data_IF_433798157655
#
_entry.id   IF_433798157655
#
_cell.length_a   1.000
_cell.length_b   1.000
_cell.length_c   1.000
_cell.angle_alpha   90.00
_cell.angle_beta   90.00
_cell.angle_gamma   90.00
#
_symmetry.space_group_name_H-M   'P 1'
#
loop_
_entity.id
_entity.type
_entity.pdbx_description
1 polymer ?
#
# COMPACT_ATOMS: atom_id res chain seq x y z
N UNK A 1 -7.60 22.70 -15.98
CA UNK A 1 -6.71 21.67 -15.05
C UNK A 1 -7.19 22.23 -13.65
N UNK A 2 -8.34 22.12 -13.10
CA UNK A 2 -8.82 22.91 -11.82
C UNK A 2 -10.12 21.98 -10.96
N UNK A 3 -10.10 20.57 -11.58
CA UNK A 3 -11.32 19.99 -11.04
C UNK A 3 -10.50 18.73 -9.43
N UNK A 4 -9.78 18.57 -9.25
CA UNK A 4 -8.86 17.87 -8.55
C UNK A 4 -8.63 19.36 -7.11
N UNK A 5 -8.88 20.19 -7.12
CA UNK A 5 -9.13 21.60 -5.94
C UNK A 5 -10.03 21.43 -5.26
N UNK A 6 -11.55 21.60 -6.44
CA UNK A 6 -12.65 21.73 -5.81
C UNK A 6 -13.44 20.88 -4.90
N UNK A 7 -13.11 19.27 -5.34
CA UNK A 7 -13.37 18.35 -4.48
C UNK A 7 -12.34 17.85 -3.16
N UNK A 8 -11.53 18.40 -2.97
CA UNK A 8 -10.82 18.37 -1.79
C UNK A 8 -11.01 19.55 -0.67
N UNK A 9 -11.27 20.77 -1.42
CA UNK A 9 -11.69 21.20 -0.01
C UNK A 9 -13.13 21.45 0.35
N UNK A 10 -13.60 20.62 -0.58
CA UNK A 10 -15.11 20.11 0.71
C UNK A 10 -15.08 18.71 1.30
N UNK A 11 -13.94 17.89 1.23
CA UNK A 11 -13.64 17.08 2.35
C UNK A 11 -13.64 17.67 3.21
N UNK A 12 -12.70 18.63 3.44
CA UNK A 12 -12.18 19.56 4.66
C UNK A 12 -13.15 19.66 5.84
N UNK A 13 -14.34 19.66 4.97
CA UNK A 13 -15.64 20.55 6.32
C UNK A 13 -16.39 19.26 7.06
N UNK A 14 -15.94 17.71 6.72
CA UNK A 14 -17.30 17.13 7.03
C UNK A 14 -15.73 16.28 7.84
N UNK A 15 -15.18 16.56 8.95
CA UNK A 15 -13.81 15.65 9.59
C UNK A 15 -14.59 15.21 10.85
N UNK A 16 -15.71 14.63 11.33
CA UNK A 16 -15.91 13.98 12.19
C UNK A 16 -16.87 12.84 11.60
N UNK A 17 -17.16 12.59 10.48
CA UNK A 17 -17.92 11.54 9.86
C UNK A 17 -17.23 10.59 9.12
N UNK A 18 -15.42 11.09 9.27
CA UNK A 18 -15.33 10.21 8.27
C UNK A 18 -13.86 9.01 9.10
N UNK A 19 -14.01 9.23 10.47
CA UNK A 19 -13.46 7.77 11.40
C UNK A 19 -14.14 6.84 11.42
N UNK A 20 -15.99 6.90 11.42
CA UNK A 20 -16.61 5.78 11.38
C UNK A 20 -16.49 5.24 9.85
N UNK A 21 -16.79 5.86 9.16
CA UNK A 21 -16.30 5.28 7.18
C UNK A 21 -14.96 4.50 6.57
N UNK A 22 -14.20 5.25 7.37
CA UNK A 22 -12.67 4.69 7.14
C UNK A 22 -12.26 3.39 7.97
N UNK A 23 -13.44 3.32 8.93
CA UNK A 23 -12.49 1.96 9.44
C UNK A 23 -13.61 0.86 9.01
N UNK A 24 -15.17 1.00 8.57
CA UNK A 24 -15.64 0.01 8.08
C UNK A 24 -14.96 -0.49 6.35
N UNK A 25 -14.29 0.93 5.40
CA UNK A 25 -13.96 0.60 4.58
C UNK A 25 -12.84 -0.07 4.09
N UNK A 26 -11.82 -0.20 5.42
CA UNK A 26 -10.59 -0.81 5.86
C UNK A 26 -10.88 -2.02 6.20
N UNK A 27 -11.90 -2.71 7.17
CA UNK A 27 -12.45 -3.51 7.34
C UNK A 27 -12.67 -4.80 6.13
N UNK A 28 -14.01 -3.60 5.22
CA UNK A 28 -13.90 -4.29 4.04
C UNK A 28 -12.90 -4.67 2.96
N UNK A 29 -11.75 -3.52 2.79
CA UNK A 29 -10.89 -4.57 2.23
C UNK A 29 -9.88 -5.39 2.64
N UNK A 30 -9.29 -5.64 4.29
CA UNK A 30 -8.90 -6.32 4.59
C UNK A 30 -9.83 -7.57 4.62
N UNK A 31 -10.99 -8.14 4.70
CA UNK A 31 -12.10 -8.66 4.33
C UNK A 31 -11.34 -9.77 2.97
N UNK A 32 -11.92 -8.42 1.88
CA UNK A 32 -11.85 -9.12 0.65
C UNK A 32 -10.61 -9.29 0.46
N UNK A 33 -9.27 -8.80 0.76
CA UNK A 33 -8.20 -8.91 0.57
C UNK A 33 -8.02 -10.79 0.94
N UNK A 34 -8.68 -10.70 2.65
CA UNK A 34 -8.42 -12.52 3.21
C UNK A 34 -9.31 -13.27 1.93
N UNK A 35 -10.17 -12.53 1.62
CA UNK A 35 -10.92 -13.89 0.39
C UNK A 35 -10.40 -14.19 -0.73
N UNK A 36 -9.68 -13.50 -1.13
CA UNK A 36 -8.51 -13.60 -1.98
C UNK A 36 -7.69 -14.47 -1.48
N UNK A 37 -6.74 -14.15 -0.52
CA UNK A 37 -5.84 -15.24 -0.01
C UNK A 37 -5.96 -16.37 0.04
N UNK A 38 -7.66 -16.50 0.51
CA UNK A 38 -8.42 -18.21 0.73
C UNK A 38 -7.73 -18.96 -0.66
N UNK A 39 -8.85 -18.25 -0.93
CA UNK A 39 -8.68 -18.81 -2.61
C UNK A 39 -7.66 -19.10 -3.41
N UNK A 40 -6.64 -18.35 -3.06
CA UNK A 40 -5.28 -18.64 -3.86
C UNK A 40 -4.65 -20.08 -2.69
N UNK A 41 -4.99 -20.06 -1.67
CA UNK A 41 -4.91 -21.35 -0.96
C UNK A 41 -5.72 -22.38 -1.46
N UNK A 42 -6.65 -22.31 -1.48
CA UNK A 42 -7.52 -23.32 -2.17
C UNK A 42 -6.69 -23.81 -3.38
N UNK A 43 -6.50 -22.57 -4.79
CA UNK A 43 -5.74 -23.43 -5.80
C UNK A 43 -4.67 -24.18 -5.32
N UNK A 44 -3.67 -23.56 -4.79
CA UNK A 44 -2.34 -23.81 -4.46
C UNK A 44 -2.53 -25.61 -3.78
N UNK A 45 -3.51 -25.59 -3.17
CA UNK A 45 -4.01 -27.45 -3.08
C UNK A 45 -4.49 -28.10 -3.86
N UNK A 46 -4.96 -27.52 -4.72
CA UNK A 46 -5.71 -28.32 -5.85
C UNK A 46 -4.24 -28.17 -6.92
N UNK A 47 -4.02 -27.56 -7.04
CA UNK A 47 -2.53 -27.88 -7.79
C UNK A 47 -1.55 -28.73 -7.69
N UNK A 48 -1.19 -29.15 -6.08
CA UNK A 48 -0.84 -30.14 -5.47
C UNK A 48 -1.84 -31.85 -5.49
N UNK A 49 -2.61 -31.54 -5.67
CA UNK A 49 -3.14 -32.83 -5.65
C UNK A 49 -3.12 -33.28 -7.33
N UNK A 50 -3.22 -32.48 -8.14
CA UNK A 50 -3.23 -32.42 -9.74
C UNK A 50 -1.82 -33.49 -9.79
N UNK A 51 -0.79 -32.78 -9.30
CA UNK A 51 0.58 -33.01 -9.44
C UNK A 51 0.58 -34.71 -8.76
N UNK A 52 -0.10 -34.51 -7.80
CA UNK A 52 -0.04 -35.98 -7.21
C UNK A 52 -0.41 -36.97 -7.80
N UNK A 53 -1.76 -36.93 -8.43
CA UNK A 53 -2.17 -37.88 -9.30
C UNK A 53 -1.91 -37.68 -10.50
N UNK A 54 -0.97 -37.38 -11.04
CA UNK A 54 0.36 -36.89 -12.03
C UNK A 54 1.20 -38.21 -11.78
N UNK A 55 1.60 -37.78 -10.35
CA UNK A 55 2.59 -38.90 -10.21
C UNK A 55 1.91 -40.37 -9.78
N UNK A 56 1.22 -40.59 -9.20
CA UNK A 56 0.57 -41.77 -8.80
C UNK A 56 0.44 -42.16 -10.45
N UNK A 57 0.07 -41.77 -11.83
CA UNK A 57 -0.38 -42.29 -12.87
C UNK A 57 1.09 -42.64 -13.26
N UNK A 58 1.81 -42.15 -13.13
CA UNK A 58 3.38 -42.33 -13.70
C UNK A 58 4.04 -43.59 -12.92
N UNK A 59 4.02 -43.24 -11.54
CA UNK A 59 3.92 -44.62 -10.45
C UNK A 59 3.59 -45.75 -11.04
N UNK A 60 2.21 -45.86 -11.21
CA UNK A 60 1.70 -47.35 -11.31
C UNK A 60 1.70 -47.63 -12.75
N UNK A 61 2.02 -46.83 -13.71
CA UNK A 61 2.36 -47.27 -15.03
C UNK A 61 3.64 -47.93 -14.84
N UNK A 62 4.75 -47.22 -14.46
CA UNK A 62 6.22 -47.62 -14.29
C UNK A 62 6.10 -49.16 -13.20
N UNK A 63 5.17 -49.20 -12.52
CA UNK A 63 4.96 -50.67 -11.64
C UNK A 63 4.83 -51.49 -12.50
N UNK A 64 3.75 -51.14 -13.61
CA UNK A 64 3.55 -52.29 -14.44
C UNK A 64 4.79 -52.53 -15.47
N UNK A 65 5.45 -52.36 -15.87
CA UNK A 65 6.59 -52.32 -16.42
C UNK A 65 5.86 -52.24 -18.19
N UNK A 66 5.26 -50.89 -17.83
CA UNK A 66 4.64 -50.21 -19.51
C UNK A 66 5.22 -49.03 -19.12
N UNK A 67 5.40 -48.60 -20.49
CA UNK A 67 6.22 -47.24 -20.97
C UNK A 67 4.83 -46.01 -20.67
N UNK A 68 5.46 -45.13 -20.21
CA UNK A 68 4.46 -44.17 -20.19
C UNK A 68 4.42 -43.02 -21.16
N UNK A 69 3.00 -43.19 -21.45
CA UNK A 69 2.53 -42.29 -22.55
C UNK A 69 2.52 -41.33 -22.78
N UNK A 70 3.07 -39.95 -23.13
CA UNK A 70 2.94 -39.02 -23.03
C UNK A 70 1.65 -38.38 -23.30
N UNK A 71 0.62 -38.50 -24.41
CA UNK A 71 -0.45 -38.87 -24.66
C UNK A 71 -1.81 -38.52 -23.67
N UNK A 72 -1.27 -39.65 -22.42
CA UNK A 72 -2.09 -40.11 -21.47
C UNK A 72 -1.94 -39.29 -20.18
N UNK A 73 -0.55 -38.60 -19.97
CA UNK A 73 -0.02 -37.49 -19.16
C UNK A 73 -0.39 -36.16 -19.30
N UNK A 74 -0.05 -35.33 -20.79
CA UNK A 74 -0.33 -34.39 -21.26
C UNK A 74 -1.71 -33.73 -20.60
N UNK A 75 -2.67 -34.01 -20.78
CA UNK A 75 -4.00 -33.91 -20.53
C UNK A 75 -4.41 -33.30 -18.92
N UNK A 76 -3.62 -34.25 -18.25
CA UNK A 76 -3.56 -34.28 -16.83
C UNK A 76 -2.89 -32.87 -16.18
N UNK A 77 -2.10 -31.69 -17.25
CA UNK A 77 -1.61 -30.67 -16.71
C UNK A 77 -2.35 -29.49 -17.74
N UNK A 78 -3.64 -29.77 -18.26
CA UNK A 78 -4.52 -28.70 -18.46
C UNK A 78 -5.33 -27.99 -17.51
N UNK A 79 -5.57 -28.94 -16.33
CA UNK A 79 -6.26 -27.86 -15.11
C UNK A 79 -5.01 -27.41 -14.37
N UNK A 80 -4.22 -27.88 -14.53
CA UNK A 80 -2.80 -27.04 -13.71
C UNK A 80 -2.97 -25.80 -14.35
N UNK A 81 -2.97 -25.36 -15.25
CA UNK A 81 -2.67 -24.47 -16.33
C UNK A 81 -3.67 -23.31 -15.93
N UNK A 82 -5.15 -24.10 -16.18
CA UNK A 82 -6.38 -23.25 -15.73
C UNK A 82 -6.31 -22.47 -14.59
N UNK A 83 -5.59 -23.52 -13.50
CA UNK A 83 -5.56 -22.78 -12.12
C UNK A 83 -4.41 -21.90 -11.79
N UNK A 84 -3.34 -22.19 -12.36
CA UNK A 84 -2.34 -21.37 -12.90
C UNK A 84 -2.56 -19.85 -13.16
N UNK A 85 -3.40 -19.53 -14.07
CA UNK A 85 -4.04 -18.44 -14.97
C UNK A 85 -4.85 -17.58 -13.92
N UNK A 86 -5.55 -18.52 -13.16
CA UNK A 86 -6.78 -18.01 -12.13
C UNK A 86 -6.46 -17.06 -10.65
N UNK A 87 -4.80 -18.09 -10.82
CA UNK A 87 -4.12 -17.67 -9.51
C UNK A 87 -2.83 -16.66 -9.82
N UNK A 88 -2.70 -16.36 -11.20
CA UNK A 88 -2.51 -14.92 -11.42
C UNK A 88 -3.31 -13.67 -11.27
N UNK A 89 -5.05 -14.22 -11.95
CA UNK A 89 -5.49 -13.30 -11.97
C UNK A 89 -5.97 -12.40 -9.95
N UNK A 90 -6.28 -13.43 -9.27
CA UNK A 90 -6.27 -13.42 -8.06
C UNK A 90 -4.95 -12.54 -7.61
N UNK A 91 -3.73 -12.63 -7.90
CA UNK A 91 -2.56 -11.66 -7.25
C UNK A 91 -2.87 -10.36 -7.65
N UNK A 92 -3.26 -10.09 -8.99
CA UNK A 92 -2.71 -9.12 -9.67
C UNK A 92 -4.03 -8.22 -8.86
N UNK A 93 -5.28 -8.89 -8.71
CA UNK A 93 -6.10 -8.29 -7.82
C UNK A 93 -5.84 -8.23 -6.70
N UNK A 94 -5.15 -8.77 -5.76
CA UNK A 94 -4.42 -8.15 -4.59
C UNK A 94 -3.70 -6.97 -4.79
N UNK A 95 -2.57 -6.95 -5.71
CA UNK A 95 -2.22 -5.98 -5.94
C UNK A 95 -2.56 -4.32 -6.15
N UNK A 96 -3.60 -4.53 -6.93
CA UNK A 96 -4.46 -3.75 -6.98
C UNK A 96 -4.80 -3.05 -5.93
N UNK A 97 -5.86 -4.02 -4.49
CA UNK A 97 -6.35 -3.73 -3.61
C UNK A 97 -5.19 -3.21 -2.95
N UNK A 98 -3.94 -3.54 -3.13
CA UNK A 98 -2.76 -2.50 -2.05
C UNK A 98 -2.46 -1.53 -2.83
N UNK A 99 -2.24 -1.22 -3.99
CA UNK A 99 -2.14 -0.25 -4.21
C UNK A 99 -2.84 1.22 -3.97
N UNK A 100 -4.42 0.84 -4.22
CA UNK A 100 -5.44 1.64 -3.78
C UNK A 100 -5.13 1.99 -2.40
N UNK A 101 -4.82 1.25 -1.40
CA UNK A 101 -4.57 1.27 0.29
C UNK A 101 -3.24 2.12 0.73
N UNK A 102 -2.32 2.11 -0.57
CA UNK A 102 -1.08 2.60 -0.26
C UNK A 102 -1.35 4.02 -0.84
N UNK A 103 -1.82 4.45 -1.67
CA UNK A 103 -2.67 5.64 -1.86
C UNK A 103 -3.51 6.43 -1.01
N UNK A 104 -4.64 6.06 -0.42
CA UNK A 104 -5.03 6.64 0.71
C UNK A 104 -4.78 6.90 1.45
N UNK A 105 -3.84 5.87 2.05
CA UNK A 105 -2.73 5.87 3.12
C UNK A 105 -1.71 7.04 3.19
N UNK A 106 -1.31 7.33 1.93
CA UNK A 106 -0.29 8.40 1.62
C UNK A 106 -1.20 10.06 1.96
N UNK A 107 -2.56 9.76 1.23
CA UNK A 107 -3.26 10.45 1.17
C UNK A 107 -3.69 11.07 2.57
N UNK A 108 -4.08 10.29 3.86
CA UNK A 108 -4.24 10.44 4.60
C UNK A 108 -3.23 11.38 5.53
N UNK A 109 -2.11 11.02 5.30
CA UNK A 109 -0.71 11.17 5.65
C UNK A 109 -0.51 12.98 5.29
N UNK A 110 -0.64 13.11 3.97
CA UNK A 110 -0.79 13.94 3.20
C UNK A 110 -1.98 15.40 4.48
N UNK A 111 -3.00 15.08 4.86
CA UNK A 111 -4.06 15.80 5.02
C UNK A 111 -3.43 15.93 6.53
N UNK A 112 -2.86 15.46 7.48
CA UNK A 112 -2.51 15.07 9.03
C UNK A 112 -1.81 16.17 8.52
N UNK A 113 -0.43 15.90 7.69
CA UNK A 113 0.66 16.91 7.52
C UNK A 113 0.01 18.36 7.54
N UNK A 114 -0.31 18.45 6.78
CA UNK A 114 -1.24 19.83 6.28
C UNK A 114 -2.60 20.37 7.78
N UNK A 115 -2.78 19.88 8.40
CA UNK A 115 -3.18 20.30 9.48
C UNK A 115 -2.48 19.91 10.75
N UNK A 116 -1.31 20.23 11.10
CA UNK A 116 0.12 19.89 11.86
C UNK A 116 0.64 20.81 11.62
N UNK A 117 0.85 21.56 10.28
CA UNK A 117 1.98 22.86 10.05
C UNK A 117 0.55 23.57 10.18
N UNK A 118 -0.25 23.19 9.80
CA UNK A 118 -1.56 24.65 10.16
C UNK A 118 -1.60 25.34 11.85
N UNK A 119 -1.70 24.37 12.37
CA UNK A 119 -1.82 24.59 13.88
C UNK A 119 -0.92 25.02 14.35
N UNK A 120 0.80 24.85 13.43
CA UNK A 120 2.09 25.42 14.19
C UNK A 120 1.79 26.34 14.03
N UNK A 121 1.37 26.90 12.34
CA UNK A 121 1.59 28.66 11.98
C UNK A 121 0.58 29.19 13.05
N UNK A 122 -0.76 28.94 13.29
CA UNK A 122 -1.21 29.57 14.25
C UNK A 122 -0.80 29.98 15.30
N UNK A 123 0.29 28.80 16.22
CA UNK A 123 0.56 29.62 17.34
C UNK A 123 2.06 29.56 16.79
N UNK A 124 2.58 30.29 15.98
CA UNK A 124 4.04 31.03 15.39
C UNK A 124 2.87 32.12 15.38
N UNK A 125 1.92 32.65 15.00
CA UNK A 125 1.27 33.83 14.51
C UNK A 125 0.51 34.63 16.27
N UNK A 126 0.28 33.51 16.78
CA UNK A 126 -0.11 34.04 18.36
C UNK A 126 1.27 34.60 18.95
N UNK A 127 2.79 33.97 18.68
CA UNK A 127 3.54 34.13 19.33
C UNK A 127 4.66 36.02 18.68
N UNK A 128 4.13 36.04 17.34
CA UNK A 128 4.10 36.81 16.86
C UNK A 128 3.43 38.53 17.45
N UNK A 129 2.41 38.16 17.30
CA UNK A 129 1.10 38.88 17.65
C UNK A 129 1.41 40.04 19.33
N UNK A 130 2.03 38.48 19.75
CA UNK A 130 2.52 38.88 21.44
C UNK A 130 3.76 39.09 21.25
N UNK A 131 4.65 39.59 20.27
CA UNK A 131 5.64 40.17 20.30
C UNK A 131 6.71 39.17 20.70
N UNK A 132 6.65 38.54 21.33
CA UNK A 132 7.47 36.99 21.34
C UNK A 132 8.55 37.03 20.28
N UNK A 133 7.98 36.78 19.33
CA UNK A 133 9.48 36.76 18.27
C UNK A 133 9.06 38.14 17.24
N UNK A 134 10.21 38.15 16.65
CA UNK A 134 10.59 39.27 15.74
C UNK A 134 9.59 38.72 13.98
N UNK A 135 9.18 39.72 13.29
CA UNK A 135 9.17 39.52 12.17
C UNK A 135 10.02 38.52 10.89
N UNK A 136 11.46 38.65 11.05
CA UNK A 136 12.51 37.91 10.55
C UNK A 136 12.22 36.32 10.53
N UNK A 137 12.21 36.17 12.11
CA UNK A 137 12.35 34.48 12.92
C UNK A 137 11.10 33.89 12.67
N UNK A 138 10.00 34.95 12.30
CA UNK A 138 8.07 34.14 12.04
C UNK A 138 8.38 33.93 10.49
N UNK A 139 8.88 35.24 9.63
CA UNK A 139 9.03 34.24 8.06
C UNK A 139 10.18 33.12 7.52
N UNK A 140 11.25 32.92 8.28
CA UNK A 140 11.95 31.77 8.30
C UNK A 140 11.42 30.75 9.24
N UNK A 141 10.99 31.07 10.17
CA UNK A 141 10.37 29.91 10.75
C UNK A 141 8.92 29.39 9.96
N UNK A 142 7.83 30.02 9.13
CA UNK A 142 6.70 29.68 8.26
C UNK A 142 7.45 29.41 7.02
N UNK A 143 8.77 29.39 6.77
CA UNK A 143 8.97 28.95 5.67
C UNK A 143 9.66 27.15 5.78
N UNK A 144 10.48 27.07 6.92
CA UNK A 144 10.47 25.95 6.98
C UNK A 144 9.42 25.11 7.55
N UNK A 145 8.29 25.41 8.12
CA UNK A 145 7.06 24.76 7.96
C UNK A 145 6.48 24.27 7.09
N UNK A 146 6.21 25.49 5.65
CA UNK A 146 5.75 25.08 4.42
C UNK A 146 6.61 24.12 3.67
N UNK A 147 7.77 24.05 3.72
CA UNK A 147 8.92 22.83 3.41
C UNK A 147 8.10 21.62 3.48
N UNK A 148 7.93 21.28 5.03
CA UNK A 148 7.27 20.37 5.40
C UNK A 148 5.93 19.99 4.08
N UNK A 149 5.52 20.35 4.00
CA UNK A 149 4.36 20.49 2.69
C UNK A 149 4.44 19.99 1.77
N UNK A 150 5.44 20.98 0.57
CA UNK A 150 6.28 21.25 -0.02
C UNK A 150 7.21 19.60 -0.43
N UNK A 151 8.11 19.22 0.25
CA UNK A 151 8.51 18.35 0.12
C UNK A 151 8.31 17.28 0.36
N UNK A 152 6.98 17.11 0.90
CA UNK A 152 6.19 15.83 1.44
C UNK A 152 6.44 14.47 0.48
N UNK A 153 6.24 14.44 -0.48
CA UNK A 153 6.73 13.07 -1.57
C UNK A 153 7.79 12.86 -1.00
N UNK A 154 8.75 13.43 -0.77
CA UNK A 154 10.29 13.04 -0.68
C UNK A 154 10.53 12.77 0.49
N UNK A 155 9.67 13.74 2.19
CA UNK A 155 10.07 12.91 2.98
C UNK A 155 9.07 12.08 3.56
N UNK A 156 7.61 11.14 2.33
CA UNK A 156 6.93 10.27 2.63
C UNK A 156 8.00 9.29 2.01
N UNK A 157 8.67 9.21 1.04
CA UNK A 157 9.29 8.16 0.61
C UNK A 157 10.40 7.91 1.43
N UNK A 158 11.37 8.74 1.67
CA UNK A 158 12.57 8.59 2.83
C UNK A 158 11.81 7.68 3.93
N UNK A 159 10.80 8.06 4.73
CA UNK A 159 10.34 7.13 5.31
C UNK A 159 9.70 5.75 5.39
N UNK A 160 9.08 5.82 4.11
CA UNK A 160 8.87 4.16 3.55
C UNK A 160 10.15 3.54 3.15
N UNK A 161 11.31 4.21 2.85
CA UNK A 161 12.62 3.36 2.47
C UNK A 161 12.69 2.95 3.89
N UNK A 162 12.86 4.17 5.40
CA UNK A 162 13.22 3.92 6.16
C UNK A 162 12.62 2.59 7.06
N UNK A 163 11.06 2.55 6.95
CA UNK A 163 10.21 1.53 7.28
C UNK A 163 10.22 0.46 6.75
N UNK A 164 11.13 -0.09 5.67
CA UNK A 164 11.59 -1.09 4.58
C UNK A 164 12.76 -1.60 4.58
N UNK A 165 13.55 -0.94 6.00
CA UNK A 165 15.01 -1.11 6.35
C UNK A 165 15.74 -0.60 4.36
N UNK A 166 15.64 -0.44 3.73
CA UNK A 166 16.34 0.06 2.67
C UNK A 166 17.22 0.76 2.78
N UNK A 167 17.30 1.81 3.89
CA UNK A 167 18.39 2.82 4.37
C UNK A 167 18.59 2.79 6.08
N UNK A 168 19.22 3.45 6.84
CA UNK A 168 20.24 3.39 7.86
C UNK A 168 19.64 4.74 8.78
N UNK A 169 19.50 4.36 9.69
CA UNK A 169 18.73 5.60 10.48
C UNK A 169 19.58 7.02 10.21
N UNK A 170 21.05 6.76 10.42
CA UNK A 170 21.76 8.14 10.12
C UNK A 170 21.54 8.80 8.68
N UNK A 171 21.59 7.95 7.57
CA UNK A 171 21.01 8.31 6.11
C UNK A 171 19.49 8.56 6.04
N UNK A 172 18.75 8.46 7.21
CA UNK A 172 16.86 9.21 7.47
C UNK A 172 17.60 10.06 7.70
N UNK A 173 17.79 10.63 8.62
CA UNK A 173 17.80 12.07 9.58
C UNK A 173 18.83 12.83 9.10
N UNK A 174 20.20 12.30 8.35
CA UNK A 174 20.53 13.53 7.36
C UNK A 174 19.61 13.94 6.10
N UNK A 175 19.04 12.91 5.16
CA UNK A 175 18.37 13.28 4.77
C UNK A 175 17.28 13.87 4.45
N UNK A 176 16.22 13.94 5.83
CA UNK A 176 15.34 14.37 6.43
C UNK A 176 15.50 15.65 7.42
N UNK A 177 16.95 15.99 7.42
CA UNK A 177 16.75 17.62 7.71
C UNK A 177 17.23 18.22 7.00
N UNK A 178 17.42 17.78 5.50
CA UNK A 178 17.52 18.67 4.24
C UNK A 178 16.13 19.14 3.66
N UNK A 179 15.49 18.02 3.65
CA UNK A 179 13.62 18.64 3.22
C UNK A 179 13.35 18.79 4.16
N UNK A 180 13.16 19.21 5.08
CA UNK A 180 12.63 20.24 6.46
C UNK A 180 13.24 21.47 6.67
#
# INVERSE_FOLDING_TARGET
MNKIFSNLSRAINEGMSEVSTQTSAEAQRNEELSKLEIKIKEIDIKIEKSYTLIGQAVADTLRKTEPVIQEFIVPLFIPIKELDWEREQLLEAIKEIKAKQADQLKAQELIRTKKEVQAELQKLRELKDMGVIDPEEFEVTEAKLNKRIHNFEKLYNLKVAFDRNLISRDEYMSRKAILE
#
